data_IF_550944866445
#
_entry.id   IF_550944866445
#
_cell.length_a   1.000
_cell.length_b   1.000
_cell.length_c   1.000
_cell.angle_alpha   90.00
_cell.angle_beta   90.00
_cell.angle_gamma   90.00
#
_symmetry.space_group_name_H-M   'P 1'
#
loop_
_entity.id
_entity.type
_entity.pdbx_description
1 polymer ?
#
# COMPACT_ATOMS: atom_id res chain seq x y z
N UNK A 1 2.73 -13.43 -5.87
CA UNK A 1 1.93 -12.53 -6.88
C UNK A 1 2.22 -12.30 -7.91
N UNK A 2 3.24 -12.42 -9.20
CA UNK A 2 3.98 -12.58 -10.07
C UNK A 2 3.00 -13.74 -11.14
N UNK A 3 2.32 -15.04 -10.87
CA UNK A 3 1.28 -15.60 -11.44
C UNK A 3 0.54 -14.98 -11.70
N UNK A 4 -0.24 -14.15 -11.04
CA UNK A 4 -1.58 -13.43 -11.27
C UNK A 4 -1.71 -12.19 -12.31
N UNK A 5 -0.20 -11.41 -12.28
CA UNK A 5 0.16 -10.62 -12.88
C UNK A 5 0.09 -10.58 -14.17
N UNK A 6 0.82 -12.20 -14.76
CA UNK A 6 1.08 -12.96 -16.13
C UNK A 6 -0.37 -13.42 -16.35
N UNK A 7 -1.36 -13.57 -15.73
CA UNK A 7 -2.80 -14.18 -16.16
C UNK A 7 -3.73 -13.34 -16.27
N UNK A 8 -3.42 -12.03 -15.21
CA UNK A 8 -4.50 -10.81 -16.54
C UNK A 8 -3.53 -10.25 -17.38
N UNK A 9 -2.44 -9.83 -17.80
CA UNK A 9 -1.90 -9.26 -18.74
C UNK A 9 -2.27 -9.38 -19.90
N UNK A 10 -2.62 -10.66 -20.63
CA UNK A 10 -3.60 -10.68 -21.80
C UNK A 10 -5.23 -10.00 -21.63
N UNK A 11 -5.70 -9.39 -20.60
CA UNK A 11 -6.94 -9.03 -20.17
C UNK A 11 -6.46 -7.51 -20.06
N UNK A 12 -5.17 -6.69 -20.43
CA UNK A 12 -5.17 -5.04 -19.86
C UNK A 12 -5.41 -4.77 -18.37
N UNK A 13 -5.84 -5.89 -17.30
CA UNK A 13 -6.32 -5.66 -16.12
C UNK A 13 -4.63 -5.51 -15.68
N UNK A 14 -4.56 -4.51 -14.62
CA UNK A 14 -3.36 -4.18 -13.23
C UNK A 14 -3.55 -4.34 -12.56
N UNK A 15 -2.61 -5.06 -11.87
CA UNK A 15 -2.43 -5.38 -10.78
C UNK A 15 -1.06 -5.02 -9.88
N UNK A 16 -1.63 -4.49 -8.79
CA UNK A 16 -0.81 -3.70 -7.84
C UNK A 16 -0.55 -4.55 -6.38
N UNK A 17 0.77 -4.67 -5.96
CA UNK A 17 0.82 -4.87 -4.63
C UNK A 17 1.36 -4.21 -3.58
N UNK A 18 0.27 -3.59 -2.76
CA UNK A 18 0.52 -2.09 -1.76
C UNK A 18 1.65 -3.32 -0.08
N UNK A 19 2.27 -2.63 0.04
CA UNK A 19 3.19 -2.84 1.18
C UNK A 19 3.22 -1.51 2.09
N UNK A 20 2.21 -0.86 2.83
CA UNK A 20 2.44 -0.28 3.74
C UNK A 20 3.16 -0.34 4.98
N UNK A 21 3.89 0.65 5.90
CA UNK A 21 4.37 0.12 7.03
C UNK A 21 3.44 0.33 8.52
N UNK A 22 3.56 0.32 9.22
CA UNK A 22 2.57 0.18 10.63
C UNK A 22 1.56 1.54 9.85
N UNK A 23 0.77 1.40 9.77
CA UNK A 23 -0.30 2.26 9.16
C UNK A 23 -1.61 2.63 10.41
N UNK A 24 -1.54 3.76 10.97
CA UNK A 24 -2.97 4.29 11.71
C UNK A 24 -4.07 4.17 11.69
N UNK A 25 -4.67 2.98 11.96
CA UNK A 25 -6.00 2.51 11.80
C UNK A 25 -6.82 1.58 12.81
N UNK A 26 -7.72 2.13 12.53
CA UNK A 26 -9.26 1.21 13.59
C UNK A 26 -8.57 -0.07 14.16
N UNK A 27 -7.96 -0.94 12.91
CA UNK A 27 -7.66 -2.02 13.35
C UNK A 27 -7.19 -2.47 14.75
N UNK A 28 -6.21 -1.65 15.00
CA UNK A 28 -5.33 -1.41 16.11
C UNK A 28 -5.88 -1.58 17.32
N UNK A 29 -7.51 -0.91 17.35
CA UNK A 29 -7.69 -1.22 18.56
C UNK A 29 -8.63 -1.99 19.16
N UNK A 30 -8.54 -2.79 18.11
CA UNK A 30 -8.88 -4.26 18.96
C UNK A 30 -7.80 -4.98 18.92
N UNK A 31 -6.58 -5.19 18.72
CA UNK A 31 -5.00 -5.98 19.04
C UNK A 31 -4.91 -5.27 20.68
N UNK A 32 -4.71 -5.95 21.16
CA UNK A 32 -3.87 -5.82 22.87
C UNK A 32 -2.42 -5.81 22.72
N UNK A 33 -2.09 -4.42 23.33
CA UNK A 33 -0.79 -3.93 22.98
C UNK A 33 -0.84 -2.19 23.68
N UNK A 34 0.33 -1.36 23.95
CA UNK A 34 0.77 -0.46 23.12
C UNK A 34 1.18 0.00 22.20
N UNK A 35 0.28 0.33 21.42
CA UNK A 35 0.80 0.86 20.07
C UNK A 35 1.27 1.93 19.58
N UNK A 36 2.26 2.66 18.90
CA UNK A 36 3.38 3.52 19.10
C UNK A 36 2.46 4.22 17.91
N UNK A 37 1.40 4.81 17.64
CA UNK A 37 0.32 5.43 16.69
C UNK A 37 0.90 6.83 15.89
N UNK A 38 1.32 7.63 16.90
CA UNK A 38 2.70 9.24 16.18
C UNK A 38 3.58 8.15 15.44
N UNK A 39 4.08 7.11 14.93
CA UNK A 39 4.92 6.70 14.83
C UNK A 39 4.42 6.06 13.31
N UNK A 40 3.61 5.86 13.07
CA UNK A 40 2.57 4.76 12.24
C UNK A 40 2.20 5.86 10.83
N UNK A 41 2.62 5.69 9.83
CA UNK A 41 2.15 6.71 8.59
C UNK A 41 0.54 6.63 8.79
N UNK A 42 -0.10 7.23 7.90
CA UNK A 42 -1.52 7.64 8.09
C UNK A 42 -2.17 7.29 7.23
N UNK A 43 -3.58 6.29 7.14
CA UNK A 43 -4.39 6.19 5.99
C UNK A 43 -4.67 6.74 4.81
N UNK A 44 -4.44 7.97 5.17
CA UNK A 44 -4.51 8.73 4.21
C UNK A 44 -3.20 9.01 3.58
N UNK A 45 -1.93 8.85 3.86
CA UNK A 45 -1.16 9.04 3.13
C UNK A 45 -0.75 7.77 2.19
N UNK A 46 -1.57 6.44 3.23
CA UNK A 46 -1.62 5.45 1.92
C UNK A 46 -2.72 5.64 0.71
N UNK A 47 -3.51 5.85 1.30
CA UNK A 47 -4.58 6.35 0.38
C UNK A 47 -4.04 6.78 -1.41
N UNK A 48 -3.03 7.96 -0.44
CA UNK A 48 -2.85 9.38 -1.61
C UNK A 48 -1.83 8.25 -2.42
N UNK A 49 -1.07 7.62 -2.43
CA UNK A 49 -0.09 6.61 -2.43
C UNK A 49 -0.82 5.53 -3.30
N UNK A 50 -1.83 5.50 -3.36
CA UNK A 50 -3.25 4.36 -4.14
C UNK A 50 -3.70 4.95 -5.45
N UNK A 51 -3.74 6.07 -4.99
CA UNK A 51 -4.65 7.16 -6.15
C UNK A 51 -3.58 7.77 -7.27
N UNK A 52 -2.08 7.79 -6.63
CA UNK A 52 -1.20 8.46 -7.59
C UNK A 52 -0.85 6.94 -8.19
N UNK A 53 -0.80 5.65 -7.71
CA UNK A 53 -0.71 4.22 -8.71
C UNK A 53 -1.71 4.17 -9.26
N UNK A 54 -2.75 4.07 -9.24
CA UNK A 54 -3.61 3.93 -10.43
C UNK A 54 -4.17 4.89 -11.26
N UNK A 55 -3.93 6.48 -10.71
CA UNK A 55 -3.67 7.71 -11.67
C UNK A 55 -2.89 7.19 -12.94
N UNK A 56 -1.68 6.81 -13.17
CA UNK A 56 -0.96 6.68 -14.72
C UNK A 56 -1.60 6.24 -15.52
N UNK A 57 -0.87 6.47 -16.73
CA UNK A 57 -1.70 6.04 -17.82
C UNK A 57 -1.84 4.55 -18.32
N UNK A 58 -2.66 4.14 -18.68
CA UNK A 58 -2.96 3.16 -19.39
C UNK A 58 -2.40 1.87 -18.97
N UNK A 59 -0.88 2.06 -20.29
CA UNK A 59 0.04 1.43 -20.37
C UNK A 59 0.74 1.23 -19.43
N UNK A 60 1.05 1.60 -18.05
CA UNK A 60 1.80 1.92 -17.07
C UNK A 60 1.20 1.29 -16.07
N UNK A 61 2.01 0.26 -15.40
CA UNK A 61 1.25 -0.49 -14.54
C UNK A 61 3.01 -0.10 -13.19
N UNK A 62 2.73 0.41 -11.96
CA UNK A 62 3.35 -0.23 -11.18
C UNK A 62 2.92 -1.27 -10.45
N UNK A 63 4.02 -1.96 -10.36
CA UNK A 63 3.75 -3.59 -9.61
C UNK A 63 3.65 -3.20 -8.31
N UNK A 64 4.39 -3.24 -7.76
CA UNK A 64 4.91 -2.92 -6.44
C UNK A 64 5.16 -1.42 -5.59
N UNK A 65 4.49 -1.09 -4.93
CA UNK A 65 4.40 0.42 -3.86
C UNK A 65 4.72 -0.04 -2.58
N UNK A 66 5.74 0.32 -1.90
CA UNK A 66 6.10 0.12 -0.22
C UNK A 66 6.25 1.10 0.06
N UNK A 67 5.64 1.44 1.28
CA UNK A 67 5.33 3.05 2.13
C UNK A 67 6.43 2.62 3.35
N UNK A 68 6.73 3.86 3.44
CA UNK A 68 7.20 3.35 4.94
C UNK A 68 7.84 4.85 5.99
N UNK A 69 7.73 5.02 7.17
CA UNK A 69 7.36 6.41 7.64
C UNK A 69 9.46 7.08 7.70
N UNK A 70 9.24 7.75 7.05
CA UNK A 70 10.83 8.61 6.91
C UNK A 70 11.48 8.12 8.49
N UNK A 71 10.88 8.59 9.71
CA UNK A 71 11.60 8.40 11.14
C UNK A 71 11.94 7.22 11.07
N UNK A 72 11.83 6.01 10.21
CA UNK A 72 12.38 5.04 10.22
C UNK A 72 11.53 3.80 10.74
N UNK A 73 12.02 2.29 10.97
CA UNK A 73 11.11 1.38 10.89
C UNK A 73 10.88 1.33 12.30
N UNK A 74 9.46 1.03 12.97
CA UNK A 74 8.88 0.24 13.76
C UNK A 74 8.91 -1.19 13.79
#
# INVERSE_FOLDING_TARGET
>A
STAIREELRSRKVRMLNIYPAATDTAIWNDISGEWPRGQMISAADVADAVAYAINQPPRVTIENLTLSNTAGTL
#
